data_IF_158356441033
#
_entry.id   IF_158356441033
#
_cell.length_a   1.000
_cell.length_b   1.000
_cell.length_c   1.000
_cell.angle_alpha   90.00
_cell.angle_beta   90.00
_cell.angle_gamma   90.00
#
_symmetry.space_group_name_H-M   'P 1'
#
loop_
_entity.id
_entity.type
_entity.pdbx_description
1 polymer ?
#
# COMPACT_ATOMS: atom_id res chain seq x y z
N UNK A 1 20.01 -30.35 16.73
CA UNK A 1 19.57 -29.33 15.91
C UNK A 1 20.16 -28.20 15.97
N UNK A 2 20.68 -27.91 14.64
CA UNK A 2 21.35 -26.78 14.35
C UNK A 2 20.66 -25.57 14.45
N UNK A 3 20.88 -24.54 14.56
CA UNK A 3 20.44 -22.89 14.66
C UNK A 3 20.01 -22.30 13.48
N UNK A 4 20.39 -22.60 12.56
CA UNK A 4 19.84 -22.80 10.60
C UNK A 4 18.69 -23.56 10.44
N UNK A 5 18.27 -24.34 10.74
CA UNK A 5 17.24 -25.25 10.66
C UNK A 5 15.59 -24.97 11.59
N UNK A 6 16.29 -24.09 12.98
CA UNK A 6 15.34 -23.65 13.82
C UNK A 6 15.07 -22.44 13.18
N UNK A 7 15.44 -21.16 12.66
CA UNK A 7 15.78 -20.29 11.92
C UNK A 7 14.44 -20.35 10.89
N UNK A 8 15.15 -21.32 9.66
CA UNK A 8 14.66 -22.11 9.01
C UNK A 8 12.62 -22.35 8.94
N UNK A 9 13.00 -22.89 9.87
CA UNK A 9 11.34 -23.14 10.77
C UNK A 9 10.48 -22.01 11.68
N UNK A 10 11.28 -20.96 12.00
CA UNK A 10 10.67 -20.12 12.51
C UNK A 10 10.22 -18.86 11.15
N UNK A 11 10.75 -18.97 9.94
CA UNK A 11 10.85 -17.98 8.90
C UNK A 11 9.62 -18.41 7.89
N UNK A 12 9.67 -20.09 8.33
CA UNK A 12 8.89 -20.77 7.28
C UNK A 12 7.09 -20.69 7.80
N UNK A 13 6.95 -20.02 9.02
CA UNK A 13 5.94 -19.40 9.79
C UNK A 13 5.40 -18.25 8.77
N UNK A 14 4.47 -18.98 7.85
CA UNK A 14 3.90 -17.89 6.57
C UNK A 14 3.47 -16.43 6.62
N UNK A 15 3.23 -15.96 8.44
CA UNK A 15 2.32 -14.71 9.29
C UNK A 15 3.02 -14.36 9.06
N UNK A 16 4.68 -14.17 9.56
CA UNK A 16 5.68 -13.44 9.56
C UNK A 16 6.64 -13.07 8.45
N UNK A 17 6.59 -14.14 7.34
CA UNK A 17 6.75 -13.56 6.08
C UNK A 17 6.25 -12.38 5.76
N UNK A 18 4.86 -12.77 5.15
CA UNK A 18 3.91 -11.65 4.90
C UNK A 18 4.28 -10.64 5.47
N UNK A 19 3.71 -10.45 7.17
CA UNK A 19 4.21 -9.18 7.80
C UNK A 19 5.02 -8.77 7.81
N UNK A 20 6.44 -8.91 7.34
CA UNK A 20 7.92 -8.63 7.07
C UNK A 20 7.93 -8.04 5.79
N UNK A 21 7.28 -8.80 4.77
CA UNK A 21 7.14 -8.04 3.39
C UNK A 21 6.68 -7.01 3.09
N UNK A 22 4.93 -6.53 4.34
CA UNK A 22 4.30 -5.74 4.56
C UNK A 22 4.96 -4.60 4.74
N UNK A 23 5.75 -4.55 5.97
CA UNK A 23 6.55 -3.48 6.56
C UNK A 23 7.90 -2.79 5.57
N UNK A 24 8.45 -4.30 4.55
CA UNK A 24 9.60 -3.41 4.04
C UNK A 24 8.92 -2.45 2.70
N UNK A 25 7.79 -3.07 2.31
CA UNK A 25 7.43 -2.35 1.25
C UNK A 25 6.59 -1.22 1.31
N UNK A 26 6.09 -0.77 3.13
CA UNK A 26 5.51 -0.12 3.23
C UNK A 26 6.48 1.08 3.91
N UNK A 27 7.59 0.82 4.41
CA UNK A 27 8.94 2.17 4.43
C UNK A 27 9.41 2.50 3.34
N UNK A 28 9.76 1.47 1.97
CA UNK A 28 10.09 2.22 0.98
C UNK A 28 9.36 2.91 -0.30
N UNK A 29 7.71 2.75 0.16
CA UNK A 29 6.93 3.44 -0.31
C UNK A 29 6.64 4.71 0.19
N UNK A 30 6.98 4.99 1.34
CA UNK A 30 7.60 6.23 2.38
C UNK A 30 7.99 6.79 1.68
N UNK A 31 9.37 6.30 2.05
CA UNK A 31 10.63 6.81 1.35
C UNK A 31 10.16 7.54 -0.15
N UNK A 32 10.13 7.27 -1.02
CA UNK A 32 9.58 7.41 -2.23
C UNK A 32 8.21 8.36 -2.19
N UNK A 33 7.22 8.33 -1.56
CA UNK A 33 6.56 9.78 -1.11
C UNK A 33 7.20 10.53 -0.53
N UNK A 34 7.59 10.28 0.09
CA UNK A 34 8.23 11.66 1.02
C UNK A 34 9.91 12.25 -0.03
N UNK A 35 10.42 11.28 -0.97
CA UNK A 35 11.43 12.40 -1.92
C UNK A 35 10.45 12.73 -2.97
N UNK A 36 8.81 12.88 -3.05
CA UNK A 36 8.23 13.44 -3.83
C UNK A 36 8.02 14.44 -3.59
N UNK A 37 7.45 14.55 -2.47
CA UNK A 37 7.01 15.73 -1.65
C UNK A 37 8.35 16.72 -1.45
N UNK A 38 9.26 16.42 -1.02
CA UNK A 38 10.49 16.65 -0.74
C UNK A 38 11.42 17.43 -1.67
N UNK A 39 11.82 16.98 -2.43
CA UNK A 39 12.88 17.19 -3.98
C UNK A 39 11.45 17.84 -5.20
N UNK A 40 10.38 17.33 -5.20
CA UNK A 40 9.82 18.21 -6.22
C UNK A 40 8.61 19.00 -5.99
N UNK A 41 7.65 18.55 -4.35
CA UNK A 41 6.55 19.61 -4.26
C UNK A 41 7.41 20.93 -3.18
N UNK A 42 7.71 20.85 -2.55
CA UNK A 42 8.66 22.02 -1.75
C UNK A 42 9.21 22.72 -2.86
N UNK A 43 10.02 22.65 -3.86
CA UNK A 43 10.81 23.66 -4.59
C UNK A 43 9.78 24.34 -5.45
N UNK A 44 8.55 23.44 -5.66
CA UNK A 44 7.50 24.01 -6.92
C UNK A 44 6.40 25.06 -5.86
N UNK A 45 6.29 24.62 -4.72
CA UNK A 45 5.53 25.67 -3.88
C UNK A 45 6.18 26.71 -3.04
N UNK A 46 7.80 26.47 -3.03
CA UNK A 46 8.72 28.22 -2.64
C UNK A 46 8.53 28.65 -3.79
N UNK A 47 8.79 27.95 -5.15
CA UNK A 47 8.86 28.92 -6.10
C UNK A 47 7.61 29.45 -6.20
N UNK A 48 6.40 29.04 -6.18
CA UNK A 48 5.11 29.76 -6.24
C UNK A 48 4.61 30.26 -5.07
N UNK A 49 5.17 30.49 -3.92
CA UNK A 49 4.87 31.30 -2.35
C UNK A 49 6.31 32.28 -2.60
N UNK A 50 7.19 32.18 -3.36
CA UNK A 50 7.89 33.54 -3.15
C UNK A 50 8.91 33.36 -2.10
N UNK A 51 9.29 31.75 -1.75
CA UNK A 51 10.33 31.33 -0.22
C UNK A 51 10.17 32.07 0.83
N UNK A 52 8.65 31.24 1.17
CA UNK A 52 7.65 31.47 2.56
C UNK A 52 8.91 30.17 3.31
N UNK A 53 10.07 30.70 3.97
CA UNK A 53 10.63 29.50 5.05
C UNK A 53 9.96 30.48 6.20
N UNK A 54 8.72 29.32 6.66
CA UNK A 54 7.81 29.74 7.98
C UNK A 54 9.10 29.05 9.06
N UNK A 55 10.25 28.79 8.70
CA UNK A 55 11.26 28.11 10.14
C UNK A 55 12.02 30.09 10.85
N UNK A 56 11.67 31.04 9.84
CA UNK A 56 12.27 31.80 10.59
C UNK A 56 11.08 32.87 11.33
N UNK A 57 10.03 32.55 11.68
CA UNK A 57 9.54 32.84 12.74
C UNK A 57 9.81 32.06 14.07
N UNK A 58 10.37 33.10 14.70
CA UNK A 58 10.32 33.10 16.35
C UNK A 58 9.91 34.11 17.06
N UNK A 59 9.31 33.90 18.16
CA UNK A 59 9.12 35.11 19.26
C UNK A 59 10.14 34.32 20.56
N UNK A 60 10.49 35.70 20.70
CA UNK A 60 11.85 34.86 21.42
C UNK A 60 12.83 33.97 21.05
N UNK A 61 12.83 33.43 22.20
CA UNK A 61 13.36 31.88 22.23
C UNK A 61 12.55 30.41 21.65
N UNK A 62 11.71 30.86 21.16
CA UNK A 62 10.44 29.92 20.64
C UNK A 62 10.63 30.06 19.18
N UNK A 63 11.15 28.85 18.67
CA UNK A 63 10.75 29.10 17.04
C UNK A 63 9.26 28.14 16.64
N UNK A 64 8.71 28.41 17.02
CA UNK A 64 7.54 28.73 16.39
C UNK A 64 7.48 27.77 15.03
N UNK A 65 8.17 28.88 13.95
CA UNK A 65 7.93 28.21 12.87
C UNK A 65 8.64 27.40 12.51
N UNK A 66 9.51 26.27 12.88
CA UNK A 66 9.68 24.40 12.93
C UNK A 66 8.33 23.98 12.52
N UNK A 67 7.58 24.26 14.00
CA UNK A 67 6.59 22.96 14.37
C UNK A 67 5.45 23.65 13.47
N UNK A 68 5.39 24.98 13.07
CA UNK A 68 4.56 25.03 11.47
C UNK A 68 4.67 24.71 10.08
N UNK A 69 6.05 24.52 10.04
CA UNK A 69 6.55 24.15 8.65
C UNK A 69 6.05 22.30 8.88
N UNK A 70 6.60 21.54 10.06
CA UNK A 70 6.05 20.49 9.80
C UNK A 70 5.27 20.02 10.07
N UNK A 71 4.12 20.67 10.66
CA UNK A 71 2.20 20.69 10.37
C UNK A 71 1.87 20.81 8.55
N UNK A 72 2.49 22.07 8.24
CA UNK A 72 2.25 22.16 6.52
C UNK A 72 2.80 21.24 5.85
N UNK A 73 4.01 20.49 5.93
CA UNK A 73 4.37 19.20 5.35
C UNK A 73 4.04 18.44 5.45
N UNK A 74 3.71 17.83 7.03
CA UNK A 74 2.88 16.50 6.87
C UNK A 74 1.28 16.52 5.98
N UNK A 75 0.61 17.94 5.94
CA UNK A 75 -0.37 18.08 5.11
C UNK A 75 -0.44 18.17 3.48
N UNK A 76 0.55 18.87 3.00
CA UNK A 76 1.47 18.23 2.10
C UNK A 76 1.41 16.64 1.57
N UNK A 77 1.95 15.78 2.71
CA UNK A 77 2.19 14.97 2.42
C UNK A 77 1.14 13.99 2.32
N UNK A 78 -0.07 14.00 2.81
CA UNK A 78 -0.88 13.64 3.56
C UNK A 78 -2.16 14.15 2.26
N UNK A 79 -2.15 14.95 1.19
CA UNK A 79 -2.69 15.50 0.37
C UNK A 79 -2.30 14.38 -0.63
N UNK A 80 -0.72 14.47 -1.16
CA UNK A 80 0.13 13.83 -2.04
C UNK A 80 -0.50 12.33 -2.24
N UNK A 81 -0.23 12.38 -0.81
CA UNK A 81 -0.48 10.16 -0.51
C UNK A 81 -2.00 10.18 -1.00
N UNK A 82 -3.04 10.68 -0.83
CA UNK A 82 -4.53 10.88 -1.19
C UNK A 82 -4.61 11.08 -2.64
N UNK A 83 -4.42 12.44 -3.35
CA UNK A 83 -4.00 12.45 -4.97
C UNK A 83 -3.58 11.28 -5.12
N UNK A 84 -2.70 10.82 -5.02
CA UNK A 84 -2.06 9.15 -5.61
C UNK A 84 -2.53 8.56 -6.09
N UNK A 85 -3.11 7.97 -4.68
CA UNK A 85 -4.19 6.55 -3.62
C UNK A 85 -5.28 7.04 -5.05
N UNK A 86 -5.87 8.13 -5.16
CA UNK A 86 -7.56 8.70 -5.80
C UNK A 86 -6.80 8.80 -7.30
N UNK A 87 -6.34 9.03 -7.86
CA UNK A 87 -5.85 8.51 -8.96
C UNK A 87 -5.51 7.26 -9.47
N UNK A 88 -4.90 6.25 -8.91
CA UNK A 88 -4.94 5.17 -8.58
C UNK A 88 -5.88 4.38 -8.65
N UNK A 89 -7.19 4.83 -8.01
CA UNK A 89 -8.16 3.97 -7.56
C UNK A 89 -9.36 4.84 -9.03
N UNK A 90 -9.03 5.98 -9.35
CA UNK A 90 -9.72 6.70 -10.80
C UNK A 90 -9.15 6.09 -12.04
N UNK A 91 -7.89 5.75 -11.95
CA UNK A 91 -6.75 4.72 -13.36
C UNK A 91 -7.70 3.49 -13.17
N UNK A 92 -7.62 3.04 -11.89
CA UNK A 92 -8.38 1.44 -11.81
C UNK A 92 -9.82 1.09 -11.80
N UNK A 93 -10.57 2.26 -11.55
CA UNK A 93 -11.56 2.28 -12.14
C UNK A 93 -12.19 2.26 -12.98
N UNK A 94 -11.47 2.85 -13.95
CA UNK A 94 -11.37 2.97 -15.38
C UNK A 94 -10.85 1.70 -16.22
N UNK A 95 -9.41 1.12 -15.69
CA UNK A 95 -8.98 -0.26 -16.05
C UNK A 95 -9.97 -1.69 -15.73
N UNK A 96 -10.79 -1.35 -14.52
CA UNK A 96 -11.41 -2.74 -14.05
C UNK A 96 -12.58 -2.67 -14.77
N UNK A 97 -12.52 -1.99 -15.19
CA UNK A 97 -14.29 -1.47 -16.58
C UNK A 97 -13.93 -2.75 -17.53
N UNK A 98 -12.52 -2.95 -17.64
CA UNK A 98 -11.62 -3.73 -18.63
C UNK A 98 -11.18 -4.79 -18.32
N UNK A 99 -11.09 -5.08 -17.19
CA UNK A 99 -10.43 -6.17 -15.84
C UNK A 99 -11.51 -6.81 -15.38
N UNK A 100 -12.54 -6.84 -15.74
CA UNK A 100 -13.91 -7.54 -15.44
C UNK A 100 -13.52 -9.01 -15.79
N UNK A 101 -12.49 -9.34 -16.62
CA UNK A 101 -12.14 -10.87 -16.96
C UNK A 101 -11.05 -11.34 -16.38
N UNK A 102 -11.07 -11.47 -14.94
CA UNK A 102 -10.71 -12.37 -14.23
C UNK A 102 -11.80 -13.24 -13.63
N UNK A 103 -12.84 -13.70 -14.47
CA UNK A 103 -13.96 -14.25 -13.54
C UNK A 103 -13.39 -15.31 -12.50
N UNK A 104 -14.05 -15.36 -11.43
CA UNK A 104 -13.64 -16.03 -10.26
C UNK A 104 -13.54 -17.93 -10.67
N UNK A 105 -12.23 -18.03 -11.21
CA UNK A 105 -11.57 -19.16 -12.07
C UNK A 105 -11.90 -20.54 -10.81
N UNK A 106 -12.80 -20.11 -9.83
CA UNK A 106 -13.22 -21.56 -8.49
C UNK A 106 -14.48 -20.87 -8.33
N UNK A 107 -15.71 -22.21 -8.32
CA UNK A 107 -16.87 -22.43 -7.28
C UNK A 107 -16.62 -22.81 -6.46
N UNK A 108 -17.52 -22.48 -5.58
CA UNK A 108 -17.49 -23.35 -3.95
C UNK A 108 -18.71 -25.13 -4.63
N UNK A 109 -18.33 -26.05 -4.17
CA UNK A 109 -18.08 -27.37 -4.24
C UNK A 109 -19.58 -27.10 -3.14
N UNK A 110 -21.29 -27.06 -3.45
CA UNK A 110 -22.46 -27.25 -2.58
C UNK A 110 -21.93 -28.69 -2.13
N UNK A 111 -21.53 -29.85 -1.83
CA UNK A 111 -21.76 -30.88 -1.24
C UNK A 111 -20.18 -30.80 0.04
N UNK A 112 -19.18 -30.69 -0.88
CA UNK A 112 -18.03 -30.97 0.11
C UNK A 112 -17.04 -29.50 0.36
N UNK A 113 -17.82 -28.21 -0.06
CA UNK A 113 -17.28 -26.69 0.58
C UNK A 113 -16.13 -26.48 -0.30
N UNK A 114 -15.13 -27.48 -0.91
CA UNK A 114 -13.77 -27.10 -1.15
C UNK A 114 -13.98 -26.32 -2.80
N UNK A 115 -12.85 -25.19 -2.25
CA UNK A 115 -13.16 -24.63 -3.95
C UNK A 115 -12.21 -25.18 -4.62
N UNK A 116 -12.96 -24.89 -6.29
CA UNK A 116 -13.27 -26.06 -7.64
C UNK A 116 -13.04 -25.35 -8.50
N UNK A 117 -12.56 -25.33 -9.58
CA UNK A 117 -12.83 -25.03 -10.86
C UNK A 117 -14.30 -24.62 -11.84
N UNK A 118 -14.18 -23.84 -12.02
CA UNK A 118 -16.01 -22.99 -12.49
C UNK A 118 -16.48 -24.47 -13.51
N UNK A 119 -15.38 -24.82 -14.50
CA UNK A 119 -15.61 -25.63 -15.69
C UNK A 119 -15.52 -27.19 -14.93
N UNK A 120 -15.31 -27.17 -13.52
CA UNK A 120 -15.40 -28.78 -13.27
C UNK A 120 -16.85 -28.97 -13.29
N UNK A 121 -17.18 -30.08 -14.04
CA UNK A 121 -18.55 -31.35 -13.90
C UNK A 121 -18.32 -32.37 -12.73
N UNK A 122 -17.20 -32.46 -12.14
CA UNK A 122 -16.96 -33.21 -11.24
C UNK A 122 -16.14 -32.92 -10.19
N UNK A 123 -16.47 -32.62 -8.87
CA UNK A 123 -15.41 -32.17 -7.55
C UNK A 123 -14.07 -33.31 -7.45
N UNK A 124 -13.00 -32.90 -7.75
CA UNK A 124 -12.14 -33.56 -7.78
C UNK A 124 -12.06 -34.69 -6.17
N UNK A 125 -12.71 -33.86 -5.15
CA UNK A 125 -12.59 -34.14 -3.55
C UNK A 125 -13.81 -35.13 -3.08
N UNK A 126 -14.56 -34.92 -3.35
CA UNK A 126 -16.11 -35.40 -3.20
C UNK A 126 -16.75 -36.23 -4.08
N UNK A 127 -16.22 -36.17 -5.45
CA UNK A 127 -16.46 -37.20 -6.80
C UNK A 127 -18.00 -36.89 -6.96
N UNK A 128 -18.64 -35.85 -6.38
CA UNK A 128 -20.12 -35.22 -7.26
C UNK A 128 -19.89 -34.57 -7.91
N UNK A 129 -21.45 -34.36 -8.96
CA UNK A 129 -21.31 -33.93 -10.28
C UNK A 129 -21.92 -33.19 -9.86
N UNK A 130 -21.04 -31.73 -10.35
CA UNK A 130 -21.94 -29.95 -10.30
C UNK A 130 -22.29 -29.88 -11.88
N UNK A 131 -23.53 -30.25 -11.81
CA UNK A 131 -24.08 -28.99 -12.52
C UNK A 131 -23.63 -28.17 -13.04
#
# INVERSE_FOLDING_TARGET
MGFFKEFKEFISKGSVVDMAIGIIVGSAFTSIVTSLVDDILMPLIGNITGGLNFTDWKIGNIAYGNFISAVVNFLIVAFVLFSIIKAMNKARSLAVKTKAEEAPTEKECTYCKSMIPIAATRCPHCTSQLD
#
